data_IF_377294336712
#
_entry.id   IF_377294336712
#
_cell.length_a   1.000
_cell.length_b   1.000
_cell.length_c   1.000
_cell.angle_alpha   90.00
_cell.angle_beta   90.00
_cell.angle_gamma   90.00
#
_symmetry.space_group_name_H-M   'P 1'
#
loop_
_entity.id
_entity.type
_entity.pdbx_description
1 polymer ?
#
# COMPACT_ATOMS: atom_id res chain seq x y z
N UNK A 1 -72.87 -3.29 25.43
CA UNK A 1 -72.16 -3.21 23.93
C UNK A 1 -70.56 -3.11 23.98
N UNK A 2 -70.23 -4.61 23.18
CA UNK A 2 -68.65 -3.69 23.11
C UNK A 2 -67.69 -4.27 24.70
N UNK A 3 -67.70 -6.03 24.06
CA UNK A 3 -66.53 -6.78 25.41
C UNK A 3 -64.99 -6.12 25.23
N UNK A 4 -64.35 -6.26 26.08
CA UNK A 4 -63.32 -6.44 26.28
C UNK A 4 -62.59 -7.33 26.32
N UNK A 5 -61.19 -8.13 25.23
CA UNK A 5 -61.05 -9.35 24.83
C UNK A 5 -59.61 -9.15 25.16
N UNK A 6 -59.12 -9.30 26.32
CA UNK A 6 -57.76 -10.12 26.80
C UNK A 6 -56.75 -11.05 26.03
N UNK A 7 -55.41 -10.88 25.45
CA UNK A 7 -55.03 -11.78 24.86
C UNK A 7 -53.78 -12.11 25.46
N UNK A 8 -53.84 -13.11 25.93
CA UNK A 8 -52.32 -13.66 26.87
C UNK A 8 -51.82 -14.35 25.59
N UNK A 9 -50.69 -14.22 25.85
CA UNK A 9 -49.49 -15.33 24.84
C UNK A 9 -48.68 -15.18 25.46
N UNK A 10 -48.52 -16.88 26.14
CA UNK A 10 -46.79 -17.85 26.88
C UNK A 10 -46.37 -18.16 25.74
N UNK A 11 -44.77 -18.54 26.06
CA UNK A 11 -43.61 -18.48 25.68
C UNK A 11 -43.68 -19.86 24.82
N UNK A 12 -42.61 -20.06 23.94
CA UNK A 12 -40.92 -19.57 24.28
C UNK A 12 -40.00 -21.02 23.74
N UNK A 13 -38.90 -20.73 23.64
CA UNK A 13 -38.01 -22.02 22.96
C UNK A 13 -38.32 -23.03 21.86
N UNK A 14 -37.88 -22.39 20.47
CA UNK A 14 -37.46 -23.74 19.88
C UNK A 14 -36.50 -22.84 18.83
N UNK A 15 -35.87 -21.83 18.84
CA UNK A 15 -35.20 -20.90 18.18
C UNK A 15 -33.46 -21.24 18.47
N UNK A 16 -32.93 -21.77 19.41
CA UNK A 16 -31.56 -21.35 19.99
C UNK A 16 -30.31 -22.76 19.84
N UNK A 17 -31.05 -23.83 19.28
CA UNK A 17 -30.17 -24.97 18.92
C UNK A 17 -29.61 -24.94 18.10
N UNK A 18 -30.39 -24.49 16.76
CA UNK A 18 -29.98 -24.60 15.75
C UNK A 18 -28.86 -23.69 15.23
N UNK A 19 -28.23 -22.41 15.54
CA UNK A 19 -27.60 -21.53 15.11
C UNK A 19 -26.16 -21.60 15.90
N UNK A 20 -25.92 -22.62 16.66
CA UNK A 20 -24.51 -22.89 17.25
C UNK A 20 -23.47 -24.13 16.48
N UNK A 21 -24.66 -24.71 15.70
CA UNK A 21 -24.00 -25.79 15.14
C UNK A 21 -23.23 -25.61 14.16
N UNK A 22 -23.72 -24.66 12.59
CA UNK A 22 -23.47 -24.33 11.40
C UNK A 22 -22.25 -23.20 12.01
N UNK A 23 -22.13 -22.30 12.84
CA UNK A 23 -21.04 -21.53 13.16
C UNK A 23 -19.37 -22.24 13.35
N UNK A 24 -19.79 -23.69 14.37
CA UNK A 24 -18.79 -24.45 14.40
C UNK A 24 -17.76 -24.60 13.17
N UNK A 25 -18.82 -25.11 12.71
CA UNK A 25 -18.64 -25.62 10.86
C UNK A 25 -18.09 -24.71 9.92
N UNK A 26 -18.67 -23.48 9.92
CA UNK A 26 -17.77 -22.66 9.14
C UNK A 26 -16.12 -22.17 9.34
N UNK A 27 -16.07 -21.93 10.90
CA UNK A 27 -14.75 -21.82 11.63
C UNK A 27 -13.57 -22.75 11.20
N UNK A 28 -14.00 -24.36 11.67
CA UNK A 28 -13.62 -25.33 11.38
C UNK A 28 -12.58 -25.27 9.55
N UNK A 29 -13.77 -25.05 8.45
CA UNK A 29 -13.39 -24.92 6.76
C UNK A 29 -12.75 -23.78 6.82
N UNK A 30 -12.89 -22.68 7.49
CA UNK A 30 -11.92 -21.96 7.33
C UNK A 30 -10.12 -22.09 7.75
N UNK A 31 -10.12 -22.56 9.20
CA UNK A 31 -8.83 -22.86 9.57
C UNK A 31 -8.35 -23.91 9.01
N UNK A 32 -9.26 -24.80 8.23
CA UNK A 32 -8.58 -25.97 7.04
C UNK A 32 -8.02 -25.26 6.01
N UNK A 33 -8.97 -24.49 5.09
CA UNK A 33 -8.52 -23.85 4.21
C UNK A 33 -6.94 -22.79 4.26
N UNK A 34 -6.96 -22.27 5.52
CA UNK A 34 -5.69 -21.18 6.34
C UNK A 34 -4.35 -21.86 5.93
N UNK A 35 -4.94 -23.35 6.82
CA UNK A 35 -3.83 -24.31 6.70
C UNK A 35 -2.85 -24.86 5.53
N UNK A 36 -4.32 -25.50 4.88
CA UNK A 36 -3.68 -25.10 3.23
C UNK A 36 -2.83 -24.42 2.85
N UNK A 37 -3.35 -22.66 2.84
CA UNK A 37 -2.50 -21.94 2.17
C UNK A 37 -1.32 -22.11 2.75
N UNK A 38 -1.14 -22.04 4.31
CA UNK A 38 0.37 -22.46 4.54
C UNK A 38 1.38 -23.26 4.22
N UNK A 39 1.07 -24.92 3.51
CA UNK A 39 1.76 -25.43 3.27
C UNK A 39 2.28 -25.71 1.74
N UNK A 40 1.78 -24.74 1.10
CA UNK A 40 2.00 -24.42 -0.28
C UNK A 40 3.27 -23.34 -0.26
N UNK A 41 4.10 -23.05 0.29
CA UNK A 41 5.32 -21.80 0.12
C UNK A 41 6.23 -22.89 0.39
N UNK A 42 7.45 -22.92 -0.35
CA UNK A 42 8.72 -23.42 -0.38
C UNK A 42 9.07 -22.48 0.72
N UNK A 43 10.46 -23.02 1.35
CA UNK A 43 11.18 -21.81 2.37
C UNK A 43 11.98 -21.51 1.46
N UNK A 44 12.19 -20.07 2.63
CA UNK A 44 13.13 -18.86 1.54
C UNK A 44 14.84 -19.82 2.00
N UNK A 45 15.41 -19.92 0.94
CA UNK A 45 16.89 -20.46 0.81
C UNK A 45 17.33 -18.95 0.80
N UNK A 46 18.39 -19.46 2.28
CA UNK A 46 19.32 -18.28 2.35
C UNK A 46 20.50 -18.36 1.33
N UNK A 47 20.47 -17.51 0.64
CA UNK A 47 21.62 -16.77 -0.67
C UNK A 47 22.76 -15.88 -0.01
N UNK A 48 23.53 -16.50 1.43
CA UNK A 48 24.59 -15.55 1.36
C UNK A 48 25.54 -15.85 0.27
N UNK A 49 26.19 -15.10 -0.45
CA UNK A 49 27.06 -15.00 -1.36
C UNK A 49 28.24 -13.74 -1.10
N UNK A 50 29.00 -13.80 -0.73
CA UNK A 50 30.45 -13.21 -0.34
C UNK A 50 30.68 -12.63 -1.44
N UNK A 51 30.75 -11.22 -0.98
CA UNK A 51 31.45 -10.05 -2.24
C UNK A 51 33.04 -10.16 -1.98
N UNK A 52 33.67 -10.10 -2.80
CA UNK A 52 35.21 -10.05 -2.86
C UNK A 52 35.57 -8.27 -2.56
N UNK A 53 36.28 -8.43 -1.73
CA UNK A 53 37.25 -6.75 -1.42
C UNK A 53 37.73 -6.54 -2.94
N UNK A 54 38.28 -5.24 -3.12
CA UNK A 54 38.92 -4.97 -4.74
C UNK A 54 40.58 -5.18 -3.89
N UNK A 55 41.49 -5.61 -4.82
CA UNK A 55 42.61 -5.78 -4.43
C UNK A 55 43.47 -4.24 -4.65
N UNK A 56 44.98 -4.25 -3.61
CA UNK A 56 45.28 -2.72 -4.01
C UNK A 56 46.23 -2.51 -5.71
N UNK A 57 46.34 -1.53 -5.93
CA UNK A 57 47.34 -1.37 -6.73
C UNK A 57 48.49 -1.34 -6.54
N UNK A 58 49.15 -1.86 -7.79
CA UNK A 58 50.33 -1.81 -7.70
C UNK A 58 50.86 -0.94 -9.11
N UNK A 59 52.03 0.09 -8.89
CA UNK A 59 52.78 0.72 -9.77
C UNK A 59 53.58 0.15 -10.50
N UNK A 60 53.66 0.91 -11.48
CA UNK A 60 54.80 0.29 -12.73
C UNK A 60 54.91 1.51 -13.44
N UNK A 61 55.90 2.41 -13.79
CA UNK A 61 56.10 3.22 -14.82
C UNK A 61 56.77 3.09 -16.50
N UNK A 62 56.70 3.89 -17.18
CA UNK A 62 56.47 3.38 -18.84
C UNK A 62 57.46 3.58 -19.34
N UNK A 63 57.78 3.47 -20.70
CA UNK A 63 58.52 3.54 -21.69
C UNK A 63 57.82 4.38 -22.72
N UNK A 64 58.63 5.13 -23.41
CA UNK A 64 58.29 6.43 -24.43
C UNK A 64 58.06 5.72 -25.64
N UNK A 65 56.75 6.65 -26.40
CA UNK A 65 56.80 6.38 -28.33
C UNK A 65 56.20 7.29 -28.61
N UNK A 66 56.37 8.09 -29.42
CA UNK A 66 56.05 8.89 -30.26
C UNK A 66 54.77 9.03 -31.12
N UNK A 67 54.16 9.99 -31.48
CA UNK A 67 53.07 9.98 -32.59
C UNK A 67 51.95 10.47 -32.44
N UNK A 68 51.89 11.38 -33.54
CA UNK A 68 51.05 12.30 -33.76
C UNK A 68 49.56 12.69 -33.85
N UNK A 69 48.35 13.41 -33.64
CA UNK A 69 47.47 13.47 -33.55
C UNK A 69 46.09 13.18 -34.90
N UNK A 70 45.10 12.51 -34.41
CA UNK A 70 43.95 12.33 -35.28
C UNK A 70 42.76 13.02 -34.07
N UNK A 71 42.62 14.18 -34.90
CA UNK A 71 41.32 14.69 -34.45
C UNK A 71 40.10 13.62 -34.87
N UNK A 72 39.61 12.99 -33.80
CA UNK A 72 38.25 12.26 -33.19
C UNK A 72 37.00 13.42 -32.65
N UNK A 73 35.83 13.45 -33.63
CA UNK A 73 34.74 14.52 -33.33
C UNK A 73 34.19 13.64 -31.59
N UNK A 74 34.20 14.39 -30.74
CA UNK A 74 33.69 14.06 -29.74
C UNK A 74 31.89 14.16 -29.82
N UNK A 75 32.14 12.32 -29.66
CA UNK A 75 30.84 11.80 -29.52
C UNK A 75 29.93 12.01 -28.23
N UNK A 76 29.24 13.38 -28.15
CA UNK A 76 28.30 13.41 -26.89
C UNK A 76 27.58 12.43 -26.49
N UNK A 77 28.77 11.68 -25.35
CA UNK A 77 27.98 10.68 -24.53
C UNK A 77 26.73 10.96 -24.11
N UNK A 78 25.50 10.92 -24.74
CA UNK A 78 24.51 10.88 -23.85
C UNK A 78 24.13 10.57 -22.52
N UNK A 79 24.11 11.29 -22.11
CA UNK A 79 24.19 11.52 -20.28
C UNK A 79 22.87 10.59 -19.62
N UNK A 80 22.71 9.22 -19.98
CA UNK A 80 21.94 8.45 -19.37
C UNK A 80 21.35 8.92 -17.88
N UNK A 81 20.33 9.62 -18.09
CA UNK A 81 20.23 10.35 -16.83
C UNK A 81 19.62 8.51 -15.67
N UNK A 82 20.89 8.71 -14.59
CA UNK A 82 20.50 7.70 -14.04
C UNK A 82 18.74 7.14 -13.31
N UNK A 83 18.49 5.83 -13.76
CA UNK A 83 17.08 5.84 -12.94
C UNK A 83 16.97 6.00 -11.38
N UNK A 84 15.91 6.37 -11.09
CA UNK A 84 15.62 6.59 -9.67
C UNK A 84 15.32 5.52 -8.95
N UNK A 85 15.87 5.06 -7.80
CA UNK A 85 16.12 4.17 -7.04
C UNK A 85 14.41 3.11 -7.22
N UNK A 86 14.09 2.51 -6.69
CA UNK A 86 12.87 1.95 -6.82
C UNK A 86 11.90 2.41 -5.33
N UNK A 87 12.72 2.32 -4.63
CA UNK A 87 11.97 3.17 -2.88
C UNK A 87 12.88 3.66 -2.35
N UNK A 88 12.68 4.48 -1.59
CA UNK A 88 13.36 5.28 -0.43
C UNK A 88 13.13 4.77 0.82
N UNK A 89 13.96 4.36 1.65
CA UNK A 89 13.56 3.52 2.59
C UNK A 89 14.05 4.67 4.05
N UNK A 90 13.44 5.35 4.74
CA UNK A 90 13.82 6.35 5.73
C UNK A 90 13.86 4.77 7.16
N UNK A 91 14.97 5.07 8.08
CA UNK A 91 14.58 4.16 9.18
C UNK A 91 14.52 5.13 10.13
N UNK A 92 13.39 4.90 11.08
CA UNK A 92 12.85 5.44 12.45
C UNK A 92 13.35 4.58 13.86
N UNK A 93 12.83 4.91 15.00
CA UNK A 93 13.23 3.81 16.34
C UNK A 93 12.17 3.59 16.67
N UNK A 94 10.88 4.14 16.35
CA UNK A 94 9.37 3.92 16.92
C UNK A 94 9.16 2.40 16.21
N UNK A 95 8.35 1.44 17.16
CA UNK A 95 7.80 0.52 16.15
C UNK A 95 6.91 0.35 15.41
N UNK A 96 6.81 1.62 14.43
CA UNK A 96 5.75 1.97 13.39
C UNK A 96 6.71 2.26 11.77
N UNK A 97 6.40 1.64 11.30
CA UNK A 97 6.52 1.61 9.14
C UNK A 97 5.18 2.25 9.00
N UNK A 98 5.52 3.89 8.18
CA UNK A 98 4.22 4.17 7.43
C UNK A 98 4.82 3.63 6.15
N UNK A 99 4.08 3.20 5.53
CA UNK A 99 4.06 2.44 3.91
C UNK A 99 3.23 3.39 3.13
N UNK A 100 3.67 4.29 2.43
CA UNK A 100 3.20 4.96 0.91
C UNK A 100 3.31 4.33 -0.30
N UNK A 101 2.30 3.29 -0.55
CA UNK A 101 2.87 2.62 -1.63
C UNK A 101 2.28 2.73 -3.19
N UNK A 102 1.43 4.20 -3.30
CA UNK A 102 1.54 4.57 -4.39
C UNK A 102 1.73 6.17 -4.57
N UNK A 103 2.57 6.58 -3.55
CA UNK A 103 3.33 8.22 -3.96
C UNK A 103 3.77 8.41 -4.94
N UNK A 104 4.38 7.43 -5.75
CA UNK A 104 5.35 6.92 -6.72
C UNK A 104 4.31 8.16 -7.86
N UNK A 105 5.49 8.74 -8.99
CA UNK A 105 5.12 9.30 -9.90
C UNK A 105 5.94 9.26 -11.30
N UNK A 106 7.15 8.54 -11.11
CA UNK A 106 8.17 8.13 -12.48
C UNK A 106 7.23 7.02 -13.26
N UNK A 107 7.51 7.13 -13.96
CA UNK A 107 7.62 5.98 -15.25
C UNK A 107 8.51 5.68 -16.33
N UNK A 108 8.91 4.70 -16.03
CA UNK A 108 10.21 4.28 -16.72
C UNK A 108 9.99 4.71 -18.27
N UNK A 109 10.94 5.33 -19.11
CA UNK A 109 10.94 4.91 -20.82
C UNK A 109 10.46 4.09 -21.42
N UNK A 110 11.21 2.73 -20.90
CA UNK A 110 11.10 1.60 -21.35
C UNK A 110 9.43 1.14 -21.43
N UNK A 111 8.68 1.46 -20.58
CA UNK A 111 7.39 1.42 -19.90
C UNK A 111 6.51 2.12 -20.76
N UNK A 112 6.68 3.51 -20.70
CA UNK A 112 6.20 4.29 -21.02
C UNK A 112 6.07 4.21 -22.71
N UNK A 113 7.27 3.84 -23.62
CA UNK A 113 6.92 4.01 -24.77
C UNK A 113 5.75 2.81 -25.23
N UNK A 114 5.31 2.36 -24.65
CA UNK A 114 3.76 1.44 -24.82
C UNK A 114 3.12 2.01 -24.57
N UNK A 115 2.81 2.98 -23.50
CA UNK A 115 1.57 3.34 -22.71
C UNK A 115 0.84 4.60 -23.79
N UNK A 116 -0.19 4.56 -23.45
CA UNK A 116 -0.91 5.85 -24.23
C UNK A 116 -0.55 7.32 -23.47
N UNK A 117 -0.59 8.40 -24.01
CA UNK A 117 -0.31 9.66 -23.17
C UNK A 117 -1.47 9.72 -22.34
N UNK A 118 -2.27 9.45 -21.78
CA UNK A 118 -3.19 9.32 -20.67
C UNK A 118 -2.44 8.91 -19.58
N UNK A 119 -1.50 8.51 -19.98
CA UNK A 119 -0.42 7.56 -18.77
C UNK A 119 0.74 8.22 -17.89
N UNK A 120 0.80 8.99 -19.19
CA UNK A 120 1.72 10.27 -18.22
C UNK A 120 1.64 11.27 -17.69
N UNK A 121 0.14 11.47 -16.96
CA UNK A 121 -0.24 12.16 -15.62
C UNK A 121 -0.47 11.60 -15.05
N UNK A 122 -0.29 10.11 -14.68
CA UNK A 122 -0.51 9.45 -13.35
C UNK A 122 -1.56 9.58 -12.37
N UNK A 123 -2.69 10.05 -12.95
CA UNK A 123 -3.54 10.51 -12.33
C UNK A 123 -4.32 9.67 -11.03
N UNK A 124 -4.14 8.90 -11.20
CA UNK A 124 -4.12 7.30 -9.74
C UNK A 124 -3.27 7.37 -8.77
N UNK A 125 -2.39 8.32 -9.11
CA UNK A 125 -1.07 8.29 -7.37
C UNK A 125 -1.62 8.64 -6.41
N UNK A 126 -1.43 8.37 -5.32
CA UNK A 126 -1.34 9.27 -4.05
C UNK A 126 -1.27 10.75 -4.13
N UNK A 127 -0.77 11.71 -4.54
CA UNK A 127 -0.21 12.74 -4.44
C UNK A 127 -0.03 13.12 -3.35
N UNK A 128 1.22 13.59 -3.16
CA UNK A 128 1.79 14.34 -1.53
C UNK A 128 1.64 13.75 -0.81
N UNK A 129 1.29 12.57 -0.32
CA UNK A 129 1.21 11.53 0.78
C UNK A 129 2.50 11.76 1.82
N UNK A 130 3.58 11.73 1.21
CA UNK A 130 4.81 11.74 1.55
C UNK A 130 4.86 13.05 2.46
N UNK A 131 4.58 14.58 1.77
CA UNK A 131 4.61 15.53 2.14
C UNK A 131 3.65 15.64 3.71
N UNK A 132 2.25 15.06 3.09
CA UNK A 132 1.28 15.31 4.63
C UNK A 132 1.73 14.71 5.56
N UNK A 133 2.67 13.22 5.38
CA UNK A 133 3.24 12.10 6.28
C UNK A 133 4.25 13.16 7.03
N UNK A 134 5.11 13.85 6.62
CA UNK A 134 6.42 14.41 7.00
C UNK A 134 6.53 14.42 8.68
N UNK A 135 5.35 15.09 9.44
CA UNK A 135 5.12 14.56 10.88
C UNK A 135 5.80 12.92 11.23
N UNK A 136 5.64 12.19 10.42
CA UNK A 136 6.41 10.84 10.76
C UNK A 136 7.50 10.43 10.98
N UNK A 137 8.42 11.19 10.27
CA UNK A 137 9.82 11.03 10.21
C UNK A 137 9.95 11.81 11.43
N UNK A 138 9.08 12.76 11.99
CA UNK A 138 9.76 13.80 13.42
C UNK A 138 9.32 12.43 14.52
N UNK A 139 8.55 11.94 14.60
CA UNK A 139 7.49 11.42 15.41
C UNK A 139 8.46 9.72 15.51
N UNK A 140 9.95 9.66 14.71
CA UNK A 140 10.79 8.52 14.91
C UNK A 140 10.18 7.34 14.12
N UNK A 141 9.25 7.52 13.45
CA UNK A 141 8.58 6.18 12.37
C UNK A 141 9.39 5.79 11.53
N UNK A 142 9.95 4.85 10.92
CA UNK A 142 10.37 4.43 9.30
C UNK A 142 9.64 4.90 8.54
N UNK A 143 9.95 5.38 7.19
CA UNK A 143 8.93 5.65 6.36
C UNK A 143 9.21 5.21 4.74
N UNK A 144 8.57 4.28 4.15
CA UNK A 144 8.49 3.42 3.25
C UNK A 144 8.01 4.52 1.80
N UNK A 145 9.30 4.95 0.67
CA UNK A 145 8.15 5.63 -0.71
C UNK A 145 8.54 4.98 -1.66
N UNK A 146 7.55 4.64 -2.51
CA UNK A 146 8.25 4.04 -3.84
C UNK A 146 8.55 5.32 -4.77
N UNK A 147 9.55 5.55 -5.71
CA UNK A 147 9.44 6.31 -6.86
C UNK A 147 8.62 6.28 -8.00
N UNK A 148 8.30 4.71 -8.50
CA UNK A 148 7.83 4.64 -9.45
C UNK A 148 6.29 4.84 -9.40
N UNK A 149 5.08 5.23 -10.54
CA UNK A 149 3.84 5.50 -10.22
C UNK A 149 3.13 3.76 -10.50
N UNK A 150 2.37 3.71 -10.11
CA UNK A 150 1.29 2.67 -9.33
C UNK A 150 0.88 1.86 -10.91
N UNK A 151 0.36 2.56 -12.12
CA UNK A 151 0.97 2.04 -13.61
C UNK A 151 2.09 1.29 -13.78
N UNK A 152 3.76 1.45 -13.03
CA UNK A 152 4.11 0.14 -13.57
C UNK A 152 4.10 -0.95 -12.61
N UNK A 153 3.80 -0.94 -11.27
CA UNK A 153 2.96 -1.91 -10.77
C UNK A 153 2.12 -1.64 -9.36
N UNK A 154 1.15 -2.07 -9.29
CA UNK A 154 0.55 -1.66 -8.14
C UNK A 154 0.94 -2.11 -7.06
N UNK A 155 2.14 -2.08 -6.20
CA UNK A 155 2.74 -2.72 -4.73
C UNK A 155 1.28 -2.83 -3.88
N UNK A 156 0.37 -2.69 -4.11
CA UNK A 156 -0.59 -3.05 -2.90
C UNK A 156 -1.96 -4.22 -3.87
N UNK A 157 -1.16 -4.63 -4.44
CA UNK A 157 -1.66 -6.17 -5.22
C UNK A 157 -1.00 -6.87 -5.14
N UNK A 158 -1.35 -8.25 -4.75
CA UNK A 158 -0.87 -9.66 -4.48
C UNK A 158 0.23 -9.25 -6.06
N UNK A 159 1.32 -10.80 -5.93
CA UNK A 159 1.97 -10.88 -6.82
C UNK A 159 1.48 -11.53 -7.95
N UNK A 160 0.39 -12.48 -7.50
CA UNK A 160 -0.67 -13.72 -8.38
C UNK A 160 -1.74 -12.94 -9.04
N UNK A 161 -1.87 -11.51 -8.45
CA UNK A 161 -3.17 -10.89 -8.91
C UNK A 161 -4.36 -11.06 -8.93
N UNK A 162 -4.47 -12.08 -7.56
CA UNK A 162 -5.56 -12.42 -7.15
C UNK A 162 -6.52 -11.35 -6.49
N UNK A 163 -7.86 -11.38 -7.36
CA UNK A 163 -8.76 -10.45 -6.70
C UNK A 163 -9.15 -11.01 -5.46
N UNK A 164 -8.80 -9.54 -4.53
CA UNK A 164 -8.93 -9.43 -2.96
C UNK A 164 -10.38 -9.17 -2.59
N UNK A 165 -11.53 -8.29 -3.54
CA UNK A 165 -12.74 -8.11 -3.86
C UNK A 165 -13.66 -8.65 -4.70
N UNK A 166 -13.95 -10.43 -4.46
CA UNK A 166 -14.75 -11.19 -5.75
C UNK A 166 -15.96 -10.26 -5.74
N UNK A 167 -16.51 -10.34 -7.30
CA UNK A 167 -17.82 -9.45 -7.56
C UNK A 167 -17.49 -7.93 -7.78
N UNK A 168 -16.28 -7.39 -7.45
CA UNK A 168 -16.29 -5.85 -7.62
C UNK A 168 -15.26 -5.72 -8.67
N UNK A 169 -15.48 -4.55 -9.32
CA UNK A 169 -14.15 -4.12 -10.11
C UNK A 169 -13.43 -3.52 -9.07
N UNK A 170 -12.07 -3.93 -9.54
CA UNK A 170 -10.39 -3.53 -9.62
C UNK A 170 -9.85 -3.31 -10.66
N UNK A 171 -8.66 -2.80 -10.15
CA UNK A 171 -7.15 -2.84 -11.12
C UNK A 171 -6.53 -3.75 -10.33
N UNK A 172 -5.74 -4.38 -11.57
CA UNK A 172 -4.65 -5.15 -11.18
C UNK A 172 -3.41 -4.81 -10.70
N UNK A 173 -2.93 -6.27 -10.59
CA UNK A 173 -1.06 -5.53 -10.62
C UNK A 173 -0.49 -5.01 -11.20
N UNK A 174 -0.87 -4.96 -12.79
CA UNK A 174 -0.26 -3.86 -13.68
C UNK A 174 -1.29 -3.43 -14.34
N UNK A 175 -1.86 -2.40 -13.45
CA UNK A 175 -3.11 -1.86 -14.44
C UNK A 175 -3.16 -1.44 -15.92
N UNK A 176 -4.33 -2.11 -16.46
CA UNK A 176 -4.20 -1.87 -17.83
C UNK A 176 -4.93 -0.59 -18.45
N UNK A 177 -5.99 0.41 -17.40
CA UNK A 177 -6.51 1.09 -17.23
C UNK A 177 -6.68 2.13 -15.83
N UNK A 178 -7.11 3.59 -16.38
CA UNK A 178 -7.22 4.24 -15.17
C UNK A 178 -8.42 4.16 -14.48
N UNK A 179 -8.31 4.76 -13.02
CA UNK A 179 -9.83 4.59 -12.42
C UNK A 179 -11.41 5.04 -13.00
N UNK A 180 -11.04 6.01 -14.47
CA UNK A 180 -12.14 6.98 -15.33
C UNK A 180 -12.22 5.94 -16.37
N UNK A 181 -11.46 4.32 -16.12
CA UNK A 181 -11.53 3.50 -17.55
C UNK A 181 -10.70 3.90 -18.83
N UNK A 182 -10.01 4.76 -18.76
CA UNK A 182 -8.99 5.09 -19.82
C UNK A 182 -8.10 3.89 -20.30
N UNK A 183 -7.49 4.08 -21.58
CA UNK A 183 -6.51 2.50 -21.44
C UNK A 183 -5.47 3.30 -21.20
N UNK A 184 -4.63 2.66 -20.88
CA UNK A 184 -3.03 2.73 -20.17
C UNK A 184 -2.11 2.40 -21.39
N UNK A 185 -2.43 1.29 -22.06
CA UNK A 185 -1.48 0.87 -23.26
C UNK A 185 -2.17 1.20 -24.53
N UNK A 186 -1.16 1.31 -25.50
CA UNK A 186 -1.81 1.13 -26.76
C UNK A 186 -2.28 -0.21 -27.58
N UNK A 187 -3.61 -0.34 -28.22
CA UNK A 187 -4.07 -1.42 -28.42
C UNK A 187 -3.22 -2.31 -29.11
N UNK A 188 -2.90 -3.69 -28.21
CA UNK A 188 -2.00 -4.43 -28.64
C UNK A 188 -0.33 -4.62 -27.88
N UNK A 189 -0.47 -3.66 -27.21
CA UNK A 189 0.76 -3.18 -26.60
C UNK A 189 0.76 -3.61 -24.98
N UNK A 190 -0.30 -4.27 -24.26
CA UNK A 190 -0.55 -4.36 -22.88
C UNK A 190 0.42 -5.19 -22.54
N UNK A 191 0.87 -5.44 -21.28
CA UNK A 191 2.00 -6.09 -20.79
C UNK A 191 1.74 -7.38 -21.10
N UNK A 192 2.80 -8.37 -21.67
CA UNK A 192 2.95 -9.70 -21.73
C UNK A 192 2.71 -10.16 -20.07
N UNK A 193 2.76 -11.73 -20.00
CA UNK A 193 2.89 -12.23 -19.18
C UNK A 193 4.92 -12.21 -18.23
N UNK A 194 5.52 -12.21 -19.31
CA UNK A 194 7.01 -12.02 -19.11
C UNK A 194 7.28 -10.59 -18.86
N UNK A 195 6.76 -9.95 -19.30
CA UNK A 195 6.76 -8.19 -18.94
C UNK A 195 6.34 -7.95 -17.44
N UNK A 196 4.96 -8.80 -17.11
CA UNK A 196 4.29 -8.50 -15.86
C UNK A 196 5.38 -9.11 -14.95
N UNK A 197 6.08 -10.26 -14.76
CA UNK A 197 7.71 -10.98 -14.38
C UNK A 197 8.83 -9.99 -14.18
N UNK A 198 8.88 -9.03 -15.11
CA UNK A 198 10.20 -8.63 -15.26
C UNK A 198 9.75 -7.21 -14.13
N UNK A 199 8.67 -6.25 -14.37
CA UNK A 199 8.05 -5.62 -12.96
C UNK A 199 7.78 -6.36 -11.82
N UNK A 200 7.63 -7.22 -11.57
CA UNK A 200 7.39 -7.80 -10.46
C UNK A 200 8.68 -7.99 -9.83
N UNK A 201 9.78 -8.34 -10.21
CA UNK A 201 11.38 -8.79 -10.00
C UNK A 201 12.03 -7.61 -9.57
N UNK A 202 11.39 -5.83 -10.39
CA UNK A 202 12.65 -5.44 -10.75
C UNK A 202 12.01 -3.93 -9.54
N UNK A 203 10.66 -4.15 -9.25
CA UNK A 203 9.12 -3.04 -8.22
C UNK A 203 9.24 -3.47 -7.54
N UNK A 204 8.36 -4.30 -8.05
CA UNK A 204 7.65 -5.27 -6.32
C UNK A 204 8.20 -5.71 -5.66
N UNK A 205 9.11 -6.38 -5.72
CA UNK A 205 9.73 -7.75 -4.90
C UNK A 205 11.05 -6.96 -4.09
N UNK A 206 11.84 -6.13 -4.60
CA UNK A 206 12.47 -4.81 -3.78
C UNK A 206 11.61 -3.78 -2.70
N UNK A 207 10.27 -3.30 -3.30
CA UNK A 207 9.40 -3.03 -1.66
C UNK A 207 9.13 -3.87 -1.34
N UNK A 208 9.01 -4.84 -1.74
CA UNK A 208 8.11 -5.68 -0.21
C UNK A 208 9.30 -6.33 0.33
N UNK A 209 10.46 -6.65 -0.03
CA UNK A 209 11.72 -6.83 0.82
C UNK A 209 12.30 -5.64 1.75
N UNK A 210 12.01 -4.98 1.73
CA UNK A 210 12.19 -3.59 2.14
C UNK A 210 11.12 -3.83 4.07
N UNK A 211 10.18 -3.68 3.34
CA UNK A 211 9.03 -3.85 4.22
C UNK A 211 9.05 -4.90 4.71
N UNK A 212 8.83 -5.90 4.53
CA UNK A 212 9.18 -7.69 5.52
C UNK A 212 10.55 -6.91 6.27
N UNK A 213 11.38 -6.76 5.65
CA UNK A 213 13.38 -6.33 6.83
C UNK A 213 12.68 -5.74 7.34
N UNK A 214 12.06 -4.03 7.19
CA UNK A 214 12.02 -3.50 8.59
C UNK A 214 10.70 -3.90 9.50
N UNK A 215 9.65 -4.30 9.17
CA UNK A 215 9.34 -4.65 9.76
C UNK A 215 9.48 -5.65 10.57
N UNK A 216 10.50 -6.30 10.37
CA UNK A 216 11.07 -7.67 11.09
C UNK A 216 11.87 -6.92 12.20
N UNK A 217 12.85 -6.14 11.76
CA UNK A 217 13.79 -4.98 12.47
C UNK A 217 12.67 -4.32 13.13
N UNK A 218 11.83 -3.79 12.93
CA UNK A 218 11.35 -3.16 14.54
C UNK A 218 10.46 -4.13 15.24
N UNK A 219 10.17 -5.46 14.95
CA UNK A 219 9.41 -6.52 15.80
C UNK A 219 11.24 -7.05 16.49
N UNK A 220 11.95 -6.90 16.01
CA UNK A 220 13.56 -7.34 16.66
C UNK A 220 13.58 -6.50 17.87
N UNK A 221 13.29 -5.09 17.87
CA UNK A 221 13.91 -4.17 18.57
C UNK A 221 12.93 -3.74 19.68
N UNK A 222 11.37 -4.32 19.23
CA UNK A 222 10.47 -3.42 20.13
C UNK A 222 9.16 -4.53 20.84
N UNK A 223 9.79 -6.05 20.24
CA UNK A 223 8.70 -7.15 20.50
C UNK A 223 7.32 -7.06 19.45
N UNK A 224 7.01 -5.76 19.13
CA UNK A 224 6.11 -5.57 18.16
C UNK A 224 5.82 -4.44 17.34
N UNK A 225 5.22 -4.23 15.83
CA UNK A 225 5.34 -3.35 15.24
C UNK A 225 3.60 -2.87 14.54
N UNK A 226 3.77 -2.04 14.52
CA UNK A 226 2.40 -1.07 13.87
C UNK A 226 2.83 -0.99 12.52
N UNK A 227 2.39 -1.60 11.21
CA UNK A 227 2.28 -0.93 10.06
C UNK A 227 1.11 -0.21 9.42
N UNK A 228 1.03 1.33 9.06
CA UNK A 228 0.35 2.09 8.81
C UNK A 228 0.75 2.58 7.01
N UNK A 229 -0.41 1.86 6.47
CA UNK A 229 -0.35 1.82 5.04
C UNK A 229 -1.33 3.00 4.86
N UNK A 230 -0.45 3.95 3.87
CA UNK A 230 -0.95 5.41 3.96
C UNK A 230 -1.69 5.36 2.66
N UNK A 231 -2.72 5.60 2.25
CA UNK A 231 -3.55 5.50 0.98
C UNK A 231 -4.31 7.04 0.72
N UNK A 232 -4.50 7.55 -0.82
CA UNK A 232 -5.72 8.42 -0.79
C UNK A 232 -5.94 7.97 -2.12
N UNK A 233 -7.53 8.77 -1.98
CA UNK A 233 -7.94 8.41 -3.60
C UNK A 233 -9.01 9.79 -3.37
N UNK A 234 -8.99 10.26 -4.91
CA UNK A 234 -10.51 11.39 -4.88
C UNK A 234 -11.93 10.96 -4.67
N UNK A 235 -12.15 11.97 -3.86
CA UNK A 235 -13.31 11.80 -3.46
C UNK A 235 -14.87 11.32 -4.66
N UNK A 236 -14.84 11.43 -5.39
CA UNK A 236 -15.28 10.38 -6.00
C UNK A 236 -14.83 9.56 -7.45
N UNK A 237 -15.17 8.43 -7.43
CA UNK A 237 -14.24 7.37 -8.34
C UNK A 237 -15.55 6.15 -8.79
N UNK A 238 -16.52 7.08 -9.83
CA UNK A 238 -17.70 6.27 -10.15
C UNK A 238 -17.28 4.66 -10.85
N UNK A 239 -16.41 4.50 -10.69
CA UNK A 239 -15.86 2.73 -10.95
C UNK A 239 -16.30 1.97 -10.23
N UNK A 240 -15.80 2.63 -9.04
CA UNK A 240 -15.54 1.38 -7.71
C UNK A 240 -16.58 1.91 -6.82
N UNK A 241 -17.54 3.00 -6.57
CA UNK A 241 -18.22 3.97 -5.66
C UNK A 241 -19.29 4.40 -5.82
N UNK A 242 -20.68 4.38 -5.69
CA UNK A 242 -21.18 5.44 -5.95
C UNK A 242 -21.39 6.68 -4.73
N UNK A 243 -21.44 7.93 -5.14
CA UNK A 243 -21.59 8.81 -4.46
C UNK A 243 -20.11 9.33 -3.99
N UNK A 244 -20.17 10.47 -2.88
CA UNK A 244 -18.81 10.92 -2.54
C UNK A 244 -18.42 9.72 -1.27
N UNK A 245 -17.19 9.25 -1.35
CA UNK A 245 -16.22 8.80 -0.39
C UNK A 245 -16.65 9.19 1.11
N UNK A 246 -16.97 8.54 2.65
CA UNK A 246 -16.38 9.34 3.71
C UNK A 246 -14.98 9.80 3.50
N UNK A 247 -14.56 10.89 4.12
CA UNK A 247 -12.90 11.82 4.36
C UNK A 247 -12.33 10.55 4.57
N UNK A 248 -12.34 9.60 5.96
CA UNK A 248 -10.93 8.90 6.76
C UNK A 248 -11.75 7.65 6.21
N UNK A 249 -11.35 6.48 5.72
CA UNK A 249 -11.79 4.98 5.77
C UNK A 249 -10.57 3.97 5.73
N UNK A 250 -10.82 3.92 7.20
CA UNK A 250 -9.69 2.53 8.08
C UNK A 250 -10.05 1.21 7.65
N UNK A 251 -9.04 0.66 7.13
CA UNK A 251 -9.42 -0.85 6.56
C UNK A 251 -8.21 -1.70 7.51
N UNK A 252 -8.63 -2.74 8.31
CA UNK A 252 -7.78 -3.73 9.18
C UNK A 252 -8.38 -5.37 9.06
N UNK A 253 -8.65 -5.27 7.29
CA UNK A 253 -8.76 -6.19 6.94
C UNK A 253 -9.88 -7.47 7.38
N UNK A 254 -11.16 -6.57 7.86
CA UNK A 254 -12.19 -6.78 8.59
C UNK A 254 -11.73 -7.27 10.26
N UNK A 255 -11.07 -6.72 10.57
CA UNK A 255 -10.70 -6.99 12.38
C UNK A 255 -9.15 -8.10 12.27
N UNK A 256 -9.29 -8.55 10.94
CA UNK A 256 -7.84 -9.80 10.95
C UNK A 256 -6.30 -9.28 11.08
N UNK A 257 -6.33 -7.92 10.99
CA UNK A 257 -5.22 -7.39 10.77
C UNK A 257 -4.21 -6.47 11.41
N UNK A 258 -5.43 -6.17 12.67
CA UNK A 258 -5.26 -5.59 14.18
C UNK A 258 -5.49 -6.09 15.19
N UNK A 259 -5.30 -5.28 16.30
CA UNK A 259 -5.87 -5.75 17.34
C UNK A 259 -7.68 -5.57 17.96
N UNK A 260 -8.72 -5.85 18.11
CA UNK A 260 -9.50 -5.86 18.45
C UNK A 260 -10.31 -4.32 18.50
N UNK A 261 -11.34 -4.06 17.84
CA UNK A 261 -11.80 -2.50 17.42
C UNK A 261 -10.48 -1.34 17.58
N UNK A 262 -9.65 -1.45 16.47
CA UNK A 262 -8.68 -0.27 15.98
C UNK A 262 -9.05 0.34 15.34
N UNK A 263 -9.97 -0.23 14.15
CA UNK A 263 -10.55 0.35 12.99
C UNK A 263 -11.82 1.63 13.32
N UNK A 264 -12.15 0.82 14.43
CA UNK A 264 -13.59 1.68 15.22
C UNK A 264 -12.85 3.10 16.33
N UNK A 265 -12.26 2.60 16.84
CA UNK A 265 -11.77 3.76 17.56
C UNK A 265 -11.36 4.58 16.91
N UNK A 266 -10.76 4.33 15.65
CA UNK A 266 -9.61 5.46 14.72
C UNK A 266 -11.10 6.48 14.14
N UNK A 267 -11.90 6.10 13.76
CA UNK A 267 -13.40 6.50 12.83
C UNK A 267 -13.93 6.98 14.03
N UNK A 268 -13.95 6.67 15.33
CA UNK A 268 -14.79 7.42 16.27
C UNK A 268 -14.16 8.87 17.07
N UNK A 269 -12.34 8.88 16.71
CA UNK A 269 -11.63 9.97 16.99
C UNK A 269 -11.79 10.72 15.89
N UNK A 270 -11.97 10.66 14.60
CA UNK A 270 -12.21 11.46 13.68
C UNK A 270 -13.64 12.15 13.95
N UNK A 271 -14.90 11.17 14.19
CA UNK A 271 -16.17 11.21 14.65
C UNK A 271 -16.12 12.73 15.41
N UNK A 272 -15.67 12.37 16.77
CA UNK A 272 -15.37 13.49 18.17
C UNK A 272 -14.53 14.76 17.12
N UNK A 273 -13.42 14.49 16.49
CA UNK A 273 -12.95 15.74 16.18
C UNK A 273 -14.46 16.72 15.08
N UNK A 274 -15.17 16.35 14.35
CA UNK A 274 -16.06 16.69 14.10
C UNK A 274 -16.04 17.59 12.36
N UNK A 275 -14.92 17.70 12.32
CA UNK A 275 -14.58 18.68 10.89
C UNK A 275 -14.52 17.24 9.65
N UNK A 276 -14.20 16.09 9.93
CA UNK A 276 -14.53 14.97 8.86
C UNK A 276 -15.64 13.65 8.96
N UNK A 277 -15.81 13.23 7.95
CA UNK A 277 -16.34 11.63 8.49
C UNK A 277 -15.34 10.41 7.80
N UNK A 278 -15.92 9.74 8.68
CA UNK A 278 -15.27 8.10 8.74
C UNK A 278 -15.89 6.88 8.62
N UNK A 279 -15.44 6.10 8.29
CA UNK A 279 -16.04 4.64 7.91
C UNK A 279 -14.66 3.22 8.49
N UNK A 280 -15.27 2.70 9.25
CA UNK A 280 -14.42 1.42 9.43
C UNK A 280 -14.79 0.39 8.89
N UNK A 281 -13.69 -0.18 8.12
CA UNK A 281 -14.22 -1.70 7.64
C UNK A 281 -15.32 -1.56 6.16
N UNK A 282 -15.47 -0.56 5.87
CA UNK A 282 -16.12 -0.01 4.93
C UNK A 282 -16.28 -0.65 3.23
N UNK A 283 -16.08 0.09 2.45
CA UNK A 283 -15.02 -0.72 1.13
C UNK A 283 -13.94 -0.49 1.08
N UNK A 284 -12.94 -0.07 1.48
CA UNK A 284 -11.79 -0.26 1.89
C UNK A 284 -11.37 -0.95 3.21
N UNK A 285 -11.20 -2.34 3.04
CA UNK A 285 -11.21 -3.27 4.40
C UNK A 285 -9.47 -3.39 4.27
N UNK A 286 -8.60 -2.71 3.63
CA UNK A 286 -7.30 -2.56 3.32
C UNK A 286 -6.32 -3.63 2.19
N UNK A 287 -5.66 -3.37 1.31
CA UNK A 287 -4.91 -4.03 0.70
C UNK A 287 -4.35 -5.23 0.39
N UNK A 288 -3.48 -5.41 -0.21
CA UNK A 288 -2.58 -6.36 0.05
C UNK A 288 -1.66 -6.83 0.79
N UNK A 289 -1.08 -5.32 1.17
CA UNK A 289 -0.26 -5.26 2.66
C UNK A 289 -0.56 -5.55 3.76
N UNK A 290 -1.65 -4.50 3.85
CA UNK A 290 -2.73 -4.83 5.26
C UNK A 290 -2.98 -5.90 5.66
N UNK A 291 -3.06 -6.97 4.47
CA UNK A 291 -3.70 -8.43 4.75
C UNK A 291 -2.56 -9.45 4.60
N UNK A 292 -1.43 -9.18 3.80
CA UNK A 292 -0.47 -10.09 3.82
C UNK A 292 1.00 -9.95 5.08
N UNK A 293 0.73 -8.37 5.54
CA UNK A 293 1.70 -8.42 6.59
C UNK A 293 0.93 -8.34 8.12
N UNK A 294 -0.40 -7.64 8.19
CA UNK A 294 -0.88 -7.91 9.19
C UNK A 294 -1.02 -9.32 10.09
N UNK A 295 -0.55 -9.57 11.04
CA UNK A 295 -0.02 -10.87 11.67
C UNK A 295 -0.31 -10.31 13.10
N UNK A 296 -1.30 -9.86 13.74
CA UNK A 296 -1.41 -9.31 15.27
C UNK A 296 -0.92 -10.23 15.93
N UNK A 297 -1.31 -11.47 16.02
CA UNK A 297 -0.96 -12.73 17.25
C UNK A 297 0.65 -12.99 16.98
N UNK A 298 1.29 -12.47 15.91
CA UNK A 298 2.70 -12.51 15.86
C UNK A 298 3.23 -11.33 15.91
N UNK A 299 2.82 -10.06 16.38
CA UNK A 299 3.53 -8.95 17.35
C UNK A 299 3.08 -7.82 16.19
N UNK A 300 2.68 -7.85 14.73
CA UNK A 300 2.65 -6.88 13.60
C UNK A 300 1.01 -6.98 13.70
N UNK A 301 0.59 -5.37 13.84
CA UNK A 301 -0.70 -4.71 13.50
C UNK A 301 -0.11 -4.59 12.57
N UNK A 302 -1.49 -4.19 11.30
CA UNK A 302 -1.51 -3.64 9.71
C UNK A 302 -2.90 -2.78 9.84
N UNK A 303 -2.96 -1.36 9.63
CA UNK A 303 -3.69 -0.43 9.29
C UNK A 303 -3.52 0.23 8.04
N UNK A 304 -4.99 0.15 6.94
CA UNK A 304 -5.09 1.22 5.99
C UNK A 304 -5.76 2.43 6.39
N UNK A 305 -5.39 3.34 5.85
CA UNK A 305 -6.40 4.60 6.04
C UNK A 305 -6.33 4.56 4.63
N UNK A 306 -7.24 5.06 3.84
CA UNK A 306 -7.74 5.70 2.39
C UNK A 306 -8.28 6.99 3.02
N UNK A 307 -8.07 7.92 2.18
CA UNK A 307 -8.02 9.46 2.90
C UNK A 307 -8.32 9.91 1.26
N UNK A 308 -9.89 10.86 1.63
CA UNK A 308 -9.81 11.29 0.40
C UNK A 308 -8.97 12.72 0.08
N UNK A 309 -8.66 12.92 -0.75
CA UNK A 309 -7.63 14.00 -1.46
C UNK A 309 -8.24 14.92 -1.48
N UNK A 310 -9.01 15.55 -1.84
CA UNK A 310 -10.30 17.08 -1.23
C UNK A 310 -9.71 17.18 0.07
N UNK A 311 -9.24 16.81 0.84
CA UNK A 311 -9.20 17.37 2.55
C UNK A 311 -7.65 17.48 2.61
N UNK A 312 -6.82 17.85 1.28
CA UNK A 312 -5.27 18.16 1.62
C UNK A 312 -5.26 18.49 0.36
N UNK A 313 -5.50 18.90 -0.66
CA UNK A 313 -5.09 19.01 -1.90
C UNK A 313 -6.33 19.15 -2.86
N UNK A 314 -6.32 19.38 -4.13
CA UNK A 314 -7.02 19.63 -5.73
C UNK A 314 -6.62 18.28 -6.18
N UNK A 315 -7.80 17.79 -6.26
CA UNK A 315 -8.56 16.61 -6.98
C UNK A 315 -8.34 16.68 -8.69
N UNK A 316 -8.03 17.89 -9.06
CA UNK A 316 -7.71 17.83 -10.56
C UNK A 316 -6.33 18.30 -10.94
N UNK A 317 -5.95 17.97 -11.99
CA UNK A 317 -4.83 18.36 -12.34
C UNK A 317 -4.46 19.93 -12.34
N UNK A 318 -3.25 20.74 -12.09
CA UNK A 318 -2.41 19.71 -11.97
C UNK A 318 -2.04 18.82 -10.48
N UNK A 319 -3.11 18.56 -9.88
CA UNK A 319 -2.86 18.00 -8.33
C UNK A 319 -2.33 19.27 -7.11
N UNK A 320 -2.98 20.48 -7.37
CA UNK A 320 -2.09 20.97 -6.32
C UNK A 320 -2.11 21.08 -4.75
N UNK A 321 -0.98 20.62 -4.27
CA UNK A 321 -1.52 20.70 -2.49
C UNK A 321 -2.07 22.03 -1.71
N UNK A 322 -3.21 21.65 -1.35
CA UNK A 322 -3.51 23.16 -0.57
C UNK A 322 -3.28 23.08 0.84
N UNK A 323 -2.77 24.13 1.26
CA UNK A 323 -1.26 24.20 2.35
C UNK A 323 -2.27 24.84 3.54
N UNK A 324 -3.54 25.31 2.52
CA UNK A 324 -4.48 25.34 4.04
C UNK A 324 -5.53 23.88 5.04
N UNK A 325 -5.80 23.29 4.09
CA UNK A 325 -6.48 22.06 4.22
C UNK A 325 -5.66 20.75 4.89
N UNK A 326 -4.45 20.96 4.06
CA UNK A 326 -3.41 19.97 4.25
C UNK A 326 -2.73 20.68 6.25
N UNK A 327 -2.81 21.71 6.47
CA UNK A 327 -2.31 22.22 7.83
C UNK A 327 -3.56 21.71 8.78
N UNK A 328 -4.30 21.91 8.62
CA UNK A 328 -5.73 21.35 9.36
C UNK A 328 -6.29 19.90 9.94
N UNK A 329 -5.36 19.30 8.73
CA UNK A 329 -5.63 17.53 8.81
C UNK A 329 -4.47 17.49 9.40
N UNK A 330 -3.52 17.52 8.96
CA UNK A 330 -2.35 16.67 9.66
C UNK A 330 -1.64 16.57 11.25
N UNK A 331 -2.33 17.43 12.34
CA UNK A 331 -2.76 16.88 13.56
C UNK A 331 -3.45 16.05 14.07
N UNK A 332 -4.35 15.98 13.40
CA UNK A 332 -5.65 14.90 13.49
C UNK A 332 -5.07 13.63 12.76
N UNK A 333 -4.15 13.49 11.58
CA UNK A 333 -3.22 12.10 11.23
C UNK A 333 -2.25 11.62 12.04
N UNK A 334 -1.96 12.98 12.45
CA UNK A 334 -0.59 12.55 14.08
C UNK A 334 -1.09 11.57 14.99
N UNK A 335 -2.01 12.14 15.44
CA UNK A 335 -3.11 11.69 16.88
C UNK A 335 -3.68 10.26 16.14
N UNK A 336 -4.34 10.41 15.35
CA UNK A 336 -4.29 8.67 14.60
C UNK A 336 -3.22 7.76 14.93
N UNK A 337 -2.08 8.50 14.31
CA UNK A 337 -1.46 7.26 13.87
C UNK A 337 -0.48 6.90 15.32
N UNK A 338 -0.89 7.89 16.27
CA UNK A 338 -0.19 7.35 17.87
C UNK A 338 -1.35 7.07 18.52
N UNK A 339 -2.92 6.99 18.22
CA UNK A 339 -3.30 6.73 18.67
C UNK A 339 -3.44 4.74 18.49
N UNK A 340 -2.81 4.62 16.90
CA UNK A 340 -2.54 3.24 16.96
C UNK A 340 -2.15 2.25 17.50
N UNK A 341 -0.66 3.07 17.12
CA UNK A 341 1.18 2.86 18.42
C UNK A 341 0.43 2.24 19.42
N UNK A 342 -0.26 3.23 20.24
CA UNK A 342 -0.81 3.00 21.45
C UNK A 342 -1.70 1.37 21.92
N UNK A 343 -2.70 1.35 20.70
CA UNK A 343 -3.45 0.27 20.74
C UNK A 343 -3.05 -0.97 20.57
N UNK A 344 -3.55 -2.25 21.88
CA UNK A 344 -2.45 -3.39 22.07
C UNK A 344 -3.89 -4.30 22.51
#
# INVERSE_FOLDING_TARGET
MRERRTLRTDGGADGLRRGQHESGARRRALRRAAARASAQCPPVERFARTIPRPAAACTMEPPAGRGAPHHQRGRTIMNTASQPPVFTLHRGTLPLLVSIPHAGTHLPDDIAATMTPVARHVDDCDWHLERLYDFAKTLGASVLVPSHARYVVDLNRPPDDANLYPGQDTTGLVPVDTFDRAPLYAHGHEPTVTEIARRRERYWAPYHGALAGELQRLKDAHGRALLWEAHSIRSHVPRFFDGRLPDFNFGTSSGASAAPGLADKLAALVDRHGGYTAIANGRFKGGYITRHYGAPEQGVQAVQLELVQATYMDETRPYSYDETRARRIAPLLEALVSAALEHH
#
